data_IF_524848846464
#
_entry.id   IF_524848846464
#
_cell.length_a   1.000
_cell.length_b   1.000
_cell.length_c   1.000
_cell.angle_alpha   90.00
_cell.angle_beta   90.00
_cell.angle_gamma   90.00
#
_symmetry.space_group_name_H-M   'P 1'
#
loop_
_entity.id
_entity.type
_entity.pdbx_description
1 polymer ?
#
# COMPACT_ATOMS: atom_id res chain seq x y z
N UNK A 1 18.38 -15.45 -29.01
CA UNK A 1 19.80 -14.73 -28.94
C UNK A 1 20.29 -14.67 -27.41
N UNK A 2 21.74 -15.86 -27.34
CA UNK A 2 22.26 -15.88 -26.26
C UNK A 2 21.78 -15.07 -24.81
N UNK A 3 21.76 -15.16 -23.65
CA UNK A 3 21.63 -14.76 -22.65
C UNK A 3 22.66 -13.68 -22.06
N UNK A 4 22.66 -12.92 -22.72
CA UNK A 4 23.68 -11.66 -21.94
C UNK A 4 23.45 -11.52 -21.04
N UNK A 5 24.59 -11.50 -19.82
CA UNK A 5 24.36 -11.60 -18.35
C UNK A 5 24.00 -9.97 -18.50
N UNK A 6 22.68 -9.61 -18.33
CA UNK A 6 21.89 -8.01 -18.25
C UNK A 6 21.59 -7.85 -16.65
N UNK A 7 21.95 -8.32 -15.73
CA UNK A 7 21.64 -8.87 -14.37
C UNK A 7 22.82 -9.43 -13.48
N UNK A 8 22.93 -8.37 -12.85
CA UNK A 8 24.37 -8.69 -11.62
C UNK A 8 23.46 -9.05 -10.09
N UNK A 9 23.42 -9.95 -9.40
CA UNK A 9 22.61 -10.05 -8.10
C UNK A 9 23.90 -10.37 -6.73
N UNK A 10 24.43 -9.47 -6.08
CA UNK A 10 25.50 -9.41 -5.00
C UNK A 10 24.43 -9.87 -3.91
N UNK A 11 24.59 -10.91 -3.10
CA UNK A 11 24.40 -11.17 -2.05
C UNK A 11 24.59 -11.13 -0.81
N UNK A 12 23.98 -10.53 0.67
CA UNK A 12 24.77 -9.98 1.63
C UNK A 12 25.66 -11.48 2.05
N UNK A 13 27.04 -10.97 3.02
CA UNK A 13 28.31 -12.57 3.02
C UNK A 13 27.53 -13.52 4.18
N UNK A 14 26.76 -13.33 4.97
CA UNK A 14 25.67 -14.34 5.51
C UNK A 14 24.42 -14.76 5.55
N UNK A 15 23.77 -14.14 4.24
CA UNK A 15 22.58 -14.47 3.75
C UNK A 15 22.12 -15.60 4.08
N UNK A 16 21.22 -16.10 5.09
CA UNK A 16 20.40 -17.05 5.17
C UNK A 16 19.15 -16.64 5.36
N UNK A 17 17.73 -17.53 4.71
CA UNK A 17 16.58 -17.47 5.07
C UNK A 17 16.32 -17.62 6.26
N UNK A 18 16.77 -18.86 6.98
CA UNK A 18 16.56 -18.69 8.22
C UNK A 18 16.77 -17.94 9.17
N UNK A 19 17.89 -17.33 9.03
CA UNK A 19 18.45 -15.97 9.92
C UNK A 19 17.68 -14.63 9.61
N UNK A 20 17.05 -14.71 8.22
CA UNK A 20 16.89 -13.31 7.90
C UNK A 20 15.91 -12.22 9.03
N UNK A 21 15.00 -13.03 9.99
CA UNK A 21 13.84 -11.83 10.30
C UNK A 21 12.80 -11.61 9.55
N UNK A 22 12.89 -10.08 9.51
CA UNK A 22 11.93 -9.57 8.29
C UNK A 22 12.67 -9.36 6.96
N UNK A 23 13.61 -9.85 6.29
CA UNK A 23 14.65 -10.02 5.44
C UNK A 23 16.00 -8.83 5.59
N UNK A 24 16.64 -9.17 4.05
CA UNK A 24 17.46 -8.31 3.77
C UNK A 24 17.14 -6.93 3.29
N UNK A 25 17.73 -5.37 3.00
CA UNK A 25 17.70 -4.75 1.87
C UNK A 25 17.74 -5.18 0.73
N UNK A 26 16.93 -4.09 -0.18
CA UNK A 26 17.44 -4.42 -1.15
C UNK A 26 17.98 -3.23 -2.17
N UNK A 27 18.88 -3.30 -2.64
CA UNK A 27 19.97 -1.86 -3.66
C UNK A 27 19.40 -2.44 -5.17
N UNK A 28 18.46 -1.59 -5.75
CA UNK A 28 18.57 -1.49 -7.27
C UNK A 28 19.02 -0.54 -7.81
N UNK A 29 20.46 -1.08 -8.75
CA UNK A 29 21.04 -0.11 -8.93
C UNK A 29 20.95 -0.38 -10.80
N UNK A 30 20.49 0.91 -11.83
CA UNK A 30 20.27 0.96 -12.68
C UNK A 30 21.67 1.41 -13.53
N UNK A 31 22.09 1.04 -14.71
CA UNK A 31 23.43 1.42 -15.50
C UNK A 31 22.83 1.05 -16.91
N UNK A 32 23.80 1.57 -17.70
CA UNK A 32 23.54 1.66 -19.28
C UNK A 32 25.14 1.56 -19.63
N UNK A 33 26.25 1.62 -18.78
CA UNK A 33 27.99 1.55 -19.09
C UNK A 33 28.55 0.09 -19.87
N UNK A 34 27.34 -0.52 -18.84
CA UNK A 34 27.64 -2.37 -19.15
C UNK A 34 29.10 -2.96 -17.83
N UNK A 35 29.20 -1.52 -16.89
CA UNK A 35 30.40 -1.66 -15.97
C UNK A 35 29.97 -2.50 -14.63
N UNK A 36 30.31 -3.46 -13.98
CA UNK A 36 30.07 -3.76 -13.12
C UNK A 36 30.66 -3.15 -11.74
N UNK A 37 29.87 -2.93 -10.72
CA UNK A 37 30.42 -2.17 -9.64
C UNK A 37 30.34 -3.24 -8.85
N UNK A 38 31.33 -2.90 -7.66
CA UNK A 38 31.41 -3.78 -6.80
C UNK A 38 30.84 -3.06 -5.42
N UNK A 39 29.42 -3.97 -4.59
CA UNK A 39 29.28 -3.78 -3.21
C UNK A 39 29.76 -3.79 -2.33
N UNK A 40 30.17 -3.27 -0.97
CA UNK A 40 30.48 -3.45 0.00
C UNK A 40 29.66 -4.31 0.92
N UNK A 41 29.47 -5.56 0.47
CA UNK A 41 28.52 -6.29 1.31
C UNK A 41 28.77 -6.14 2.66
N UNK A 42 30.28 -6.47 3.33
CA UNK A 42 30.49 -6.29 4.78
C UNK A 42 29.94 -4.80 5.43
N UNK A 43 30.00 -3.65 4.65
CA UNK A 43 29.35 -2.94 5.11
C UNK A 43 28.19 -2.42 5.46
N UNK A 44 27.75 -2.83 4.01
CA UNK A 44 25.81 -2.68 3.70
C UNK A 44 25.36 -3.69 3.39
N UNK A 45 24.68 -4.57 4.13
CA UNK A 45 24.85 -5.88 3.55
C UNK A 45 23.34 -5.61 3.40
N UNK A 46 23.25 -5.87 2.07
CA UNK A 46 22.06 -5.90 1.19
C UNK A 46 21.72 -6.90 -0.52
N UNK A 47 20.80 -6.99 -0.80
CA UNK A 47 20.61 -7.93 -2.18
C UNK A 47 21.32 -6.87 -2.56
N UNK A 48 22.26 -6.65 -3.60
CA UNK A 48 22.60 -5.81 -4.57
C UNK A 48 22.25 -6.18 -5.92
N UNK A 49 21.52 -5.32 -6.39
CA UNK A 49 20.47 -6.12 -8.06
C UNK A 49 21.01 -5.38 -8.65
N UNK A 50 22.45 -5.25 -9.22
CA UNK A 50 22.38 -4.22 -10.40
C UNK A 50 21.72 -4.49 -12.53
N UNK A 51 21.29 -3.68 -12.46
CA UNK A 51 20.79 -4.17 -14.17
C UNK A 51 20.97 -3.28 -15.00
N UNK A 52 22.09 -3.51 -15.90
CA UNK A 52 22.27 -3.19 -17.21
C UNK A 52 20.78 -2.86 -18.14
N UNK A 53 20.72 -1.86 -18.54
CA UNK A 53 19.67 -1.37 -19.52
C UNK A 53 20.36 -1.20 -20.76
N UNK A 54 19.39 -0.79 -21.86
CA UNK A 54 19.50 -0.23 -22.66
C UNK A 54 17.93 0.06 -23.33
N UNK A 55 17.83 0.61 -24.86
CA UNK A 55 16.98 1.24 -25.15
C UNK A 55 15.33 0.90 -25.51
N UNK A 56 16.11 -0.68 -25.16
CA UNK A 56 14.73 -1.52 -25.51
C UNK A 56 13.94 -1.55 -24.28
N UNK A 57 14.94 -1.79 -22.67
CA UNK A 57 14.40 -1.78 -21.72
C UNK A 57 13.01 -1.21 -21.05
N UNK A 58 12.23 -2.22 -20.61
CA UNK A 58 11.08 -1.38 -20.21
C UNK A 58 11.29 -1.34 -18.46
N UNK A 59 10.79 -0.19 -18.04
CA UNK A 59 10.58 -0.30 -16.47
C UNK A 59 9.63 -1.45 -15.78
N UNK A 60 8.57 -1.63 -16.86
CA UNK A 60 7.89 -3.14 -16.37
C UNK A 60 8.87 -4.35 -16.34
N UNK A 61 9.65 -4.58 -17.33
CA UNK A 61 10.47 -5.98 -17.28
C UNK A 61 11.49 -5.78 -16.15
N UNK A 62 11.49 -4.21 -15.38
CA UNK A 62 12.75 -4.92 -14.33
C UNK A 62 11.71 -4.84 -13.03
N UNK A 63 10.32 -4.56 -12.81
CA UNK A 63 9.66 -4.85 -11.99
C UNK A 63 9.02 -6.15 -12.00
N UNK A 64 9.22 -6.94 -13.03
CA UNK A 64 8.59 -8.22 -12.98
C UNK A 64 9.96 -9.20 -12.67
N UNK A 65 10.87 -9.11 -12.50
CA UNK A 65 11.97 -9.15 -12.16
C UNK A 65 12.24 -9.25 -11.05
N UNK A 66 12.31 -8.09 -10.29
CA UNK A 66 12.15 -7.76 -9.07
C UNK A 66 11.03 -8.39 -7.95
N UNK A 67 9.77 -8.64 -8.62
CA UNK A 67 9.07 -9.46 -7.92
C UNK A 67 9.29 -11.15 -7.80
N UNK A 68 9.97 -11.59 -9.11
CA UNK A 68 10.29 -12.74 -8.93
C UNK A 68 11.40 -13.55 -7.98
N UNK A 69 12.89 -11.85 -7.69
CA UNK A 69 13.31 -11.93 -6.72
C UNK A 69 12.95 -11.71 -5.33
N UNK A 70 12.31 -11.26 -4.81
CA UNK A 70 11.12 -10.82 -3.48
C UNK A 70 10.87 -12.32 -3.10
N UNK A 71 10.36 -13.34 -3.89
CA UNK A 71 9.99 -14.81 -4.25
C UNK A 71 10.76 -15.12 -3.61
N UNK A 72 12.10 -15.14 -4.34
CA UNK A 72 13.18 -16.14 -4.53
C UNK A 72 13.66 -15.69 -3.31
N UNK A 73 14.01 -14.58 -2.53
CA UNK A 73 15.31 -14.03 -1.72
C UNK A 73 13.91 -13.70 -0.37
N UNK A 74 14.85 -13.22 0.58
CA UNK A 74 14.23 -12.97 1.77
C UNK A 74 14.56 -11.51 1.87
N UNK A 75 13.61 -10.88 1.16
CA UNK A 75 14.23 -8.98 0.51
C UNK A 75 12.90 -8.79 1.70
N UNK A 76 13.85 -7.66 2.40
CA UNK A 76 12.68 -6.65 3.12
C UNK A 76 12.07 -5.46 2.41
N UNK A 77 11.34 -6.26 2.40
CA UNK A 77 10.03 -5.27 1.21
C UNK A 77 9.74 -3.42 1.30
N UNK A 78 9.91 -3.93 2.77
CA UNK A 78 10.28 -2.18 3.52
C UNK A 78 11.10 -1.43 3.02
N UNK A 79 12.44 -2.03 2.74
CA UNK A 79 13.60 -1.37 2.81
C UNK A 79 14.28 -1.95 0.84
N UNK A 80 13.57 -1.57 0.02
CA UNK A 80 13.85 -1.35 -1.50
C UNK A 80 14.21 0.02 -1.96
N UNK A 81 15.64 0.01 -2.21
CA UNK A 81 15.79 1.53 -2.69
C UNK A 81 16.44 1.25 -4.74
N UNK A 82 16.14 2.54 -4.67
CA UNK A 82 17.05 2.62 -5.97
C UNK A 82 17.99 3.59 -6.16
N UNK A 83 19.17 2.89 -7.33
CA UNK A 83 19.76 4.34 -7.51
C UNK A 83 20.23 4.29 -8.86
N UNK A 84 20.78 5.38 -9.48
CA UNK A 84 21.00 5.42 -10.81
C UNK A 84 21.63 6.66 -11.16
N UNK A 85 22.47 6.97 -12.48
CA UNK A 85 23.20 8.24 -12.88
C UNK A 85 22.80 8.40 -14.37
N UNK A 86 23.18 9.43 -14.52
CA UNK A 86 23.07 9.94 -16.43
C UNK A 86 22.03 9.79 -16.69
N UNK A 87 22.05 8.98 -17.89
CA UNK A 87 20.90 8.14 -18.78
C UNK A 87 20.25 6.90 -17.82
N UNK A 88 21.13 6.09 -17.53
CA UNK A 88 19.96 4.92 -16.30
C UNK A 88 19.12 5.51 -15.77
N UNK A 89 19.55 6.93 -15.22
CA UNK A 89 18.82 7.55 -14.37
C UNK A 89 16.76 7.45 -14.37
N UNK A 90 16.72 7.93 -15.89
CA UNK A 90 15.59 7.46 -16.50
C UNK A 90 15.03 6.93 -16.00
N UNK A 91 15.26 5.66 -15.99
CA UNK A 91 14.72 4.48 -15.78
C UNK A 91 13.70 4.18 -14.00
N UNK A 92 14.95 4.70 -13.06
CA UNK A 92 14.34 5.08 -11.96
C UNK A 92 13.65 5.90 -12.21
N UNK A 93 13.66 7.22 -12.50
CA UNK A 93 12.14 8.34 -12.46
C UNK A 93 11.18 7.98 -12.68
N UNK A 94 11.03 7.24 -14.10
CA UNK A 94 9.78 6.10 -15.00
C UNK A 94 9.26 5.27 -13.43
N UNK A 95 10.32 4.25 -13.10
CA UNK A 95 9.61 3.14 -11.97
C UNK A 95 9.29 3.96 -10.36
N UNK A 96 9.82 5.28 -10.47
CA UNK A 96 9.24 6.09 -9.30
C UNK A 96 7.81 6.58 -9.51
N UNK A 97 7.70 7.17 -10.67
CA UNK A 97 6.66 7.36 -11.03
C UNK A 97 5.41 6.09 -11.77
N UNK A 98 5.56 4.98 -11.87
CA UNK A 98 4.70 3.93 -12.27
C UNK A 98 4.75 3.21 -10.62
N UNK A 99 5.70 2.95 -10.38
CA UNK A 99 5.34 2.23 -9.03
C UNK A 99 5.76 2.92 -7.45
N UNK A 100 5.56 3.74 -6.52
CA UNK A 100 6.16 4.75 -6.27
C UNK A 100 6.09 4.29 -4.63
N UNK A 101 5.03 3.11 -4.46
CA UNK A 101 5.32 1.90 -3.03
C UNK A 101 6.37 1.02 -3.41
N UNK A 102 7.08 0.77 -4.23
CA UNK A 102 7.70 -0.31 -4.19
C UNK A 102 9.18 0.08 -3.84
N UNK A 103 8.91 1.76 -3.26
CA UNK A 103 10.87 2.41 -2.69
C UNK A 103 10.35 3.01 -1.38
N UNK A 104 11.31 2.50 -0.49
CA UNK A 104 11.57 3.12 0.90
C UNK A 104 12.57 4.62 0.23
N UNK A 105 13.82 4.63 -0.64
CA UNK A 105 13.84 5.74 -1.02
C UNK A 105 14.35 5.42 -2.45
N UNK A 106 14.96 7.12 -2.94
CA UNK A 106 15.93 6.74 -3.98
C UNK A 106 16.95 7.54 -4.32
N UNK A 107 18.24 7.54 -4.34
CA UNK A 107 19.10 8.27 -4.94
C UNK A 107 19.46 8.31 -6.66
N UNK A 108 19.49 9.29 -7.13
CA UNK A 108 20.04 9.62 -8.57
C UNK A 108 20.79 10.49 -8.80
N UNK A 109 22.30 10.73 -9.89
CA UNK A 109 22.75 11.90 -10.43
C UNK A 109 21.90 11.80 -11.55
N UNK A 110 21.66 13.18 -11.70
CA UNK A 110 21.17 13.67 -13.14
C UNK A 110 20.04 12.92 -13.52
N UNK A 111 19.76 12.06 -15.31
CA UNK A 111 18.59 11.95 -15.84
C UNK A 111 17.31 12.88 -16.14
N UNK A 112 16.65 12.24 -16.69
CA UNK A 112 15.18 13.32 -17.29
C UNK A 112 14.51 12.45 -17.32
N UNK A 113 12.76 12.72 -17.53
CA UNK A 113 11.37 12.39 -16.99
C UNK A 113 10.25 13.00 -17.30
N UNK A 114 9.50 12.27 -17.32
CA UNK A 114 7.94 13.05 -17.75
C UNK A 114 7.78 13.51 -16.04
N UNK A 115 7.86 15.02 -16.15
CA UNK A 115 6.80 16.00 -14.85
C UNK A 115 5.99 15.54 -14.09
N UNK A 116 4.46 15.08 -15.25
CA UNK A 116 3.39 14.42 -14.45
C UNK A 116 3.29 13.01 -14.26
N UNK A 117 4.21 12.01 -14.56
CA UNK A 117 4.63 11.13 -13.90
C UNK A 117 4.89 11.06 -12.79
N UNK A 118 6.10 12.09 -12.46
CA UNK A 118 6.91 11.66 -11.45
C UNK A 118 6.11 12.15 -9.64
N UNK A 119 5.28 12.75 -10.29
CA UNK A 119 4.21 13.47 -8.94
C UNK A 119 3.57 12.69 -8.54
N UNK A 120 3.30 11.44 -8.93
CA UNK A 120 2.41 10.21 -7.93
C UNK A 120 3.40 10.10 -7.25
N UNK A 121 5.00 10.04 -7.35
CA UNK A 121 5.88 9.78 -6.01
C UNK A 121 5.91 10.63 -5.08
N UNK A 122 4.82 11.57 -4.93
CA UNK A 122 5.27 12.84 -3.36
C UNK A 122 5.29 12.37 -2.44
N UNK A 123 5.00 11.31 -2.11
CA UNK A 123 5.79 10.43 -0.61
C UNK A 123 6.79 10.17 -0.74
N UNK A 124 7.19 9.47 -1.54
CA UNK A 124 8.74 8.90 -2.22
C UNK A 124 10.04 9.95 -1.61
N UNK A 125 10.86 9.31 -0.36
CA UNK A 125 11.62 9.62 0.19
C UNK A 125 12.98 9.76 -1.56
N UNK A 126 13.13 11.33 -1.64
CA UNK A 126 14.60 10.79 -2.62
C UNK A 126 15.39 11.68 -2.61
N UNK A 127 16.90 11.11 -2.75
CA UNK A 127 17.98 12.34 -2.95
C UNK A 127 18.58 12.88 -4.72
N UNK A 128 18.58 13.78 -5.12
CA UNK A 128 18.74 14.41 -6.56
C UNK A 128 19.70 14.76 -6.38
N UNK A 129 20.86 14.93 -7.64
CA UNK A 129 22.36 15.45 -7.30
C UNK A 129 21.74 15.71 -8.87
N UNK A 130 22.60 16.99 -9.26
CA UNK A 130 22.89 17.82 -10.86
C UNK A 130 22.70 18.73 -10.74
N UNK A 131 23.30 19.30 -12.15
CA UNK A 131 23.54 20.92 -12.51
C UNK A 131 22.98 21.45 -13.47
N UNK A 132 23.01 22.54 -14.16
CA UNK A 132 22.40 22.98 -15.29
C UNK A 132 23.46 22.65 -16.40
N UNK A 133 24.21 22.43 -16.40
CA UNK A 133 25.31 21.10 -17.49
C UNK A 133 26.10 19.91 -16.80
N UNK A 134 24.49 19.60 -16.64
CA UNK A 134 24.58 17.96 -16.49
C UNK A 134 24.92 17.16 -18.46
N UNK A 135 25.79 16.10 -18.47
CA UNK A 135 25.97 16.05 -19.82
C UNK A 135 25.16 14.82 -20.46
N UNK A 136 24.08 14.59 -19.79
CA UNK A 136 22.92 14.15 -20.36
C UNK A 136 21.86 15.02 -21.02
N UNK A 137 21.12 15.57 -19.62
CA UNK A 137 20.24 16.54 -19.69
C UNK A 137 20.39 17.87 -18.76
N UNK A 138 20.65 18.68 -18.82
CA UNK A 138 20.62 20.02 -17.31
C UNK A 138 19.69 20.18 -16.85
N UNK A 139 19.71 20.27 -15.40
CA UNK A 139 18.93 19.74 -15.03
C UNK A 139 17.88 20.76 -14.43
N UNK A 140 17.90 21.80 -15.15
CA UNK A 140 16.75 22.75 -15.61
C UNK A 140 16.26 22.83 -16.66
N UNK A 141 16.73 21.89 -17.67
CA UNK A 141 16.24 21.79 -18.91
C UNK A 141 15.84 20.97 -19.43
N UNK A 142 15.42 20.45 -20.74
CA UNK A 142 14.63 19.42 -21.14
C UNK A 142 15.01 19.01 -22.45
N UNK A 143 14.87 17.79 -23.20
CA UNK A 143 15.21 16.50 -24.30
C UNK A 143 14.16 16.18 -24.70
N UNK A 144 13.82 15.74 -26.09
CA UNK A 144 13.05 14.43 -26.53
C UNK A 144 14.31 13.15 -26.54
N UNK A 145 13.25 12.70 -26.20
CA UNK A 145 13.59 10.77 -26.41
C UNK A 145 13.48 10.07 -27.45
N UNK A 146 13.97 8.60 -28.15
CA UNK A 146 13.92 8.49 -29.44
C UNK A 146 12.57 7.89 -29.82
N UNK A 147 11.79 7.91 -28.79
CA UNK A 147 10.45 7.62 -28.70
C UNK A 147 9.85 9.32 -28.88
N UNK A 148 10.31 10.01 -29.01
CA UNK A 148 9.44 11.15 -29.41
C UNK A 148 8.77 12.09 -28.20
N UNK A 149 9.08 11.36 -26.29
CA UNK A 149 8.90 12.15 -25.38
C UNK A 149 9.34 12.42 -25.05
N UNK A 150 8.80 13.99 -24.48
CA UNK A 150 9.44 15.08 -24.11
C UNK A 150 9.69 14.93 -22.50
N UNK A 151 10.94 14.83 -22.13
CA UNK A 151 11.75 14.65 -20.85
C UNK A 151 11.88 16.00 -20.08
N UNK A 152 12.24 16.00 -18.99
CA UNK A 152 13.04 17.18 -17.90
C UNK A 152 14.11 16.60 -17.23
N UNK A 153 14.93 17.63 -17.10
CA UNK A 153 15.69 17.42 -16.39
C UNK A 153 15.49 17.37 -14.47
N UNK A 154 16.81 16.51 -14.31
CA UNK A 154 16.32 16.39 -12.89
C UNK A 154 15.70 17.63 -11.74
N UNK A 155 15.75 18.87 -11.74
CA UNK A 155 15.90 19.56 -10.80
C UNK A 155 14.09 20.30 -11.07
N UNK A 156 13.79 20.36 -12.37
CA UNK A 156 12.74 20.29 -12.97
C UNK A 156 11.69 19.19 -12.45
N UNK A 157 12.23 17.78 -12.18
CA UNK A 157 11.47 16.74 -12.03
C UNK A 157 11.35 17.51 -10.01
N UNK A 158 12.61 17.47 -9.60
CA UNK A 158 12.55 17.77 -8.28
C UNK A 158 11.54 18.47 -8.09
N UNK A 159 11.10 19.65 -8.97
CA UNK A 159 10.23 20.93 -8.34
C UNK A 159 8.80 20.52 -8.76
N UNK A 160 8.44 19.47 -9.26
CA UNK A 160 7.37 18.64 -9.51
C UNK A 160 7.07 17.90 -8.66
N UNK A 161 8.27 17.35 -7.69
CA UNK A 161 7.60 16.25 -6.59
C UNK A 161 7.37 17.00 -5.43
N UNK A 162 7.80 18.36 -5.50
CA UNK A 162 7.92 19.05 -4.34
C UNK A 162 6.35 19.74 -4.44
N UNK A 163 5.76 20.63 -5.42
CA UNK A 163 4.16 20.89 -6.19
C UNK A 163 3.90 19.89 -5.90
N UNK A 164 3.85 18.37 -5.66
CA UNK A 164 2.67 17.61 -5.49
C UNK A 164 2.79 17.32 -3.95
N UNK A 165 3.59 18.44 -2.79
CA UNK A 165 3.71 17.87 -1.66
C UNK A 165 4.51 17.32 -1.12
N UNK A 166 5.84 16.79 -1.95
CA UNK A 166 7.14 16.07 -1.42
C UNK A 166 8.11 17.22 -0.32
N UNK A 167 7.87 16.86 0.74
CA UNK A 167 8.46 17.32 1.69
C UNK A 167 9.43 16.50 2.27
N UNK A 168 9.97 15.00 1.56
CA UNK A 168 10.87 14.65 1.53
C UNK A 168 11.83 13.95 0.86
N UNK A 169 12.04 14.99 -0.67
CA UNK A 169 13.32 15.23 -1.54
C UNK A 169 14.46 16.18 -1.87
N UNK A 170 15.38 15.43 -1.28
CA UNK A 170 16.37 16.89 -1.47
C UNK A 170 17.13 16.95 -2.41
N UNK A 171 17.80 17.97 -3.17
CA UNK A 171 18.55 18.59 -4.41
C UNK A 171 19.91 18.97 -3.63
N UNK A 172 20.85 18.09 -4.38
CA UNK A 172 21.93 18.40 -4.21
C UNK A 172 22.84 19.12 -5.56
N UNK A 173 23.03 20.35 -5.60
CA UNK A 173 23.80 21.23 -6.60
C UNK A 173 25.28 20.63 -6.94
N UNK A 174 25.31 19.39 -7.21
CA UNK A 174 26.77 18.62 -7.47
C UNK A 174 27.38 18.72 -8.98
N UNK A 175 28.59 18.88 -9.04
CA UNK A 175 28.46 18.06 -10.39
C UNK A 175 28.00 16.53 -10.77
N UNK A 176 28.09 16.17 -12.31
CA UNK A 176 27.05 14.95 -12.36
C UNK A 176 27.71 13.78 -12.02
N UNK A 177 27.27 12.66 -11.08
CA UNK A 177 28.39 11.66 -10.45
C UNK A 177 28.19 10.82 -10.99
N UNK A 178 28.98 9.84 -11.58
CA UNK A 178 28.84 8.57 -11.85
C UNK A 178 28.00 7.87 -10.95
N UNK A 179 27.79 6.52 -11.73
CA UNK A 179 26.91 5.53 -10.70
C UNK A 179 28.08 5.72 -9.72
N UNK A 180 29.12 5.01 -9.54
CA UNK A 180 30.40 4.54 -9.20
C UNK A 180 30.20 5.76 -8.01
N UNK A 181 30.73 7.08 -8.21
CA UNK A 181 30.30 8.53 -7.59
C UNK A 181 29.93 8.20 -6.32
N UNK A 182 28.30 8.23 -6.93
CA UNK A 182 26.91 7.78 -6.00
C UNK A 182 26.99 6.95 -4.67
N UNK A 183 27.35 5.90 -5.56
CA UNK A 183 27.32 4.46 -4.27
C UNK A 183 28.58 4.57 -3.36
N UNK A 184 29.78 5.60 -3.69
CA UNK A 184 30.93 5.74 -2.71
C UNK A 184 30.25 6.89 -1.74
N UNK A 185 29.35 7.95 -2.39
CA UNK A 185 28.81 8.85 -1.21
C UNK A 185 28.33 8.27 0.00
N UNK A 186 29.10 8.49 1.01
CA UNK A 186 28.71 7.83 2.46
C UNK A 186 27.49 8.48 2.79
N UNK A 187 27.23 10.02 2.81
CA UNK A 187 26.38 10.77 3.26
C UNK A 187 24.61 10.46 2.33
N UNK A 188 24.90 9.95 0.98
CA UNK A 188 23.94 9.73 0.41
C UNK A 188 23.44 8.34 0.32
N UNK A 189 24.59 6.92 0.60
CA UNK A 189 23.79 5.72 0.93
C UNK A 189 23.38 5.86 2.33
N UNK A 190 24.28 6.43 3.44
CA UNK A 190 23.29 6.40 4.95
C UNK A 190 21.82 7.08 5.08
N UNK A 191 21.89 8.24 4.19
CA UNK A 191 20.56 8.91 3.94
C UNK A 191 19.28 7.60 3.57
N UNK A 192 19.83 6.97 2.51
CA UNK A 192 18.86 6.53 1.84
C UNK A 192 18.52 4.64 2.64
N UNK A 193 19.87 4.60 3.33
CA UNK A 193 19.53 3.13 4.23
C UNK A 193 19.15 3.02 5.65
N UNK A 194 18.76 4.29 6.04
CA UNK A 194 17.93 4.76 7.30
C UNK A 194 16.47 4.47 6.96
N UNK A 195 16.44 4.66 5.48
CA UNK A 195 14.56 5.14 5.30
C UNK A 195 13.86 3.56 5.37
N UNK A 196 12.84 3.48 5.42
CA UNK A 196 12.16 2.63 5.47
C UNK A 196 10.59 3.07 5.22
N UNK A 197 9.95 2.27 4.39
CA UNK A 197 8.40 2.66 3.89
C UNK A 197 7.36 2.51 5.12
N UNK A 198 8.18 2.23 6.28
CA UNK A 198 7.62 1.72 7.98
C UNK A 198 7.44 3.61 8.49
N UNK A 199 8.14 4.37 7.57
CA UNK A 199 8.15 6.42 8.34
C UNK A 199 7.23 6.90 7.70
N UNK A 200 5.82 6.89 8.58
CA UNK A 200 5.12 8.01 8.39
C UNK A 200 3.76 7.11 7.11
N UNK A 201 2.75 8.27 7.06
CA UNK A 201 1.81 7.63 6.04
C UNK A 201 1.59 8.49 4.80
N UNK A 202 0.85 7.94 3.43
CA UNK A 202 0.73 8.39 2.41
C UNK A 202 -0.67 9.40 3.12
N UNK A 203 -0.99 10.61 2.31
CA UNK A 203 -2.15 10.96 2.54
C UNK A 203 -2.64 11.32 1.57
N UNK A 204 -3.79 11.06 1.10
CA UNK A 204 -4.30 11.59 0.04
C UNK A 204 -5.29 12.46 0.08
N UNK A 205 -5.78 13.79 -0.29
CA UNK A 205 -7.32 14.25 0.06
C UNK A 205 -7.95 13.47 -1.55
N UNK A 206 -9.52 13.39 -1.07
CA UNK A 206 -9.95 12.82 -1.62
C UNK A 206 -11.21 13.13 -2.21
N UNK A 207 -12.00 14.16 -1.44
CA UNK A 207 -12.82 15.17 -1.46
C UNK A 207 -12.75 16.12 -0.42
N UNK A 208 -13.09 17.58 -0.60
CA UNK A 208 -12.64 18.48 0.39
C UNK A 208 -13.18 17.84 1.91
N UNK A 209 -12.55 17.75 3.04
CA UNK A 209 -12.91 17.68 4.38
C UNK A 209 -13.12 15.54 4.41
N UNK A 210 -12.84 15.28 3.02
CA UNK A 210 -12.76 13.53 3.42
C UNK A 210 -11.28 12.87 2.66
N UNK A 211 -10.52 12.70 3.43
CA UNK A 211 -8.54 12.09 3.76
C UNK A 211 -8.68 10.81 3.52
N UNK A 212 -7.75 10.31 2.91
CA UNK A 212 -7.41 9.33 2.74
C UNK A 212 -5.96 8.74 3.30
N UNK A 213 -5.44 8.23 4.31
CA UNK A 213 -4.17 7.87 4.67
C UNK A 213 -4.10 6.19 4.70
N UNK A 214 -2.11 5.79 4.25
CA UNK A 214 -2.02 4.81 3.70
C UNK A 214 -1.43 4.57 4.45
N UNK A 215 -0.72 3.20 5.18
CA UNK A 215 0.62 3.26 5.82
C UNK A 215 1.16 2.03 4.74
N UNK A 216 2.20 1.39 5.26
CA UNK A 216 3.76 0.75 4.59
C UNK A 216 2.85 -0.68 4.12
N UNK A 217 2.15 -1.21 4.79
CA UNK A 217 1.23 -2.86 5.04
C UNK A 217 0.47 -3.07 3.73
N UNK A 218 -0.24 -1.23 3.44
CA UNK A 218 -1.41 -1.50 2.29
C UNK A 218 -2.60 -1.45 2.79
N UNK A 219 -2.84 -1.09 4.29
CA UNK A 219 -4.05 -0.64 4.82
C UNK A 219 -4.29 0.68 4.46
N UNK A 220 -5.52 0.80 4.28
CA UNK A 220 -6.37 2.03 3.99
C UNK A 220 -7.40 2.99 4.98
N UNK A 221 -7.19 3.37 6.01
CA UNK A 221 -7.97 4.74 6.39
C UNK A 221 -8.15 5.98 6.55
N UNK A 222 -9.29 6.38 6.87
CA UNK A 222 -9.70 7.69 6.41
C UNK A 222 -9.87 8.80 7.49
N UNK A 223 -10.34 10.14 6.91
CA UNK A 223 -10.55 11.24 8.18
C UNK A 223 -11.71 12.13 7.51
N UNK A 224 -12.89 11.84 8.00
CA UNK A 224 -13.93 13.13 7.74
C UNK A 224 -13.96 13.88 8.42
N UNK A 225 -13.72 15.49 8.21
CA UNK A 225 -14.38 16.58 8.48
C UNK A 225 -15.66 17.00 8.97
N UNK A 226 -16.01 17.10 9.87
CA UNK A 226 -17.56 17.36 10.19
C UNK A 226 -17.19 18.78 10.76
N UNK A 227 -17.90 20.40 11.53
CA UNK A 227 -17.98 21.05 12.04
C UNK A 227 -17.33 21.11 13.66
N UNK A 228 -17.67 20.35 14.24
CA UNK A 228 -17.34 19.65 15.80
C UNK A 228 -16.38 18.73 15.64
N UNK A 229 -16.17 18.08 14.94
CA UNK A 229 -14.88 16.84 15.38
C UNK A 229 -14.52 16.75 13.82
N UNK A 230 -13.37 15.53 13.97
CA UNK A 230 -13.06 14.81 12.69
C UNK A 230 -13.40 13.50 13.20
N UNK A 231 -13.97 12.70 12.14
CA UNK A 231 -13.83 11.32 12.26
C UNK A 231 -12.59 10.56 11.82
N UNK A 232 -12.57 9.29 12.75
CA UNK A 232 -11.10 8.83 12.22
C UNK A 232 -11.67 7.84 11.81
N UNK A 233 -11.64 6.43 10.69
CA UNK A 233 -12.06 5.34 10.53
C UNK A 233 -11.12 4.64 10.21
N UNK A 234 -10.98 3.55 11.33
CA UNK A 234 -10.03 2.71 11.43
C UNK A 234 -8.39 3.42 11.26
N UNK A 235 -7.38 2.37 11.50
CA UNK A 235 -6.07 3.46 11.82
C UNK A 235 -4.66 2.67 11.35
N UNK A 236 -4.97 1.86 10.46
CA UNK A 236 -3.91 1.01 10.40
C UNK A 236 -2.73 0.14 11.10
N UNK A 237 -1.55 -0.26 10.72
CA UNK A 237 -0.48 -1.26 11.40
C UNK A 237 0.53 -0.21 11.36
N UNK A 238 1.02 1.06 10.93
CA UNK A 238 2.61 1.51 10.75
C UNK A 238 2.69 1.95 12.48
N UNK A 239 3.56 1.48 12.38
CA UNK A 239 4.47 1.84 13.58
C UNK A 239 4.95 3.10 14.48
N UNK A 240 4.74 4.27 13.61
CA UNK A 240 4.37 5.88 14.19
C UNK A 240 2.57 5.91 14.19
N UNK A 241 2.89 6.61 15.13
CA UNK A 241 1.13 7.46 15.61
C UNK A 241 0.69 8.22 14.81
N UNK A 242 -0.34 7.37 14.80
CA UNK A 242 -1.27 8.32 14.01
C UNK A 242 -1.46 9.36 13.73
N UNK A 243 -1.91 9.84 14.92
CA UNK A 243 -2.96 11.12 15.90
C UNK A 243 -2.04 12.72 15.16
N UNK A 244 -0.82 12.41 15.01
CA UNK A 244 0.56 13.24 15.00
C UNK A 244 0.11 13.64 12.96
N UNK A 245 0.23 12.66 12.82
CA UNK A 245 0.07 12.82 10.88
C UNK A 245 -1.53 13.12 10.92
N UNK A 246 -2.60 12.81 11.59
CA UNK A 246 -4.03 13.04 11.23
C UNK A 246 -3.59 14.84 11.17
N UNK A 247 -2.93 15.10 12.47
CA UNK A 247 -2.73 16.75 12.91
C UNK A 247 -2.41 17.88 11.93
N UNK A 248 -1.79 17.10 10.94
CA UNK A 248 -1.73 17.88 9.45
C UNK A 248 -2.88 17.94 8.65
N UNK A 249 -3.55 17.62 8.85
CA UNK A 249 -4.84 17.61 7.85
C UNK A 249 -5.83 18.40 8.61
N UNK A 250 -6.22 17.92 10.10
CA UNK A 250 -6.83 18.87 10.70
C UNK A 250 -7.04 19.07 12.38
N UNK A 251 -7.09 20.30 12.57
CA UNK A 251 -6.95 20.99 14.24
C UNK A 251 -8.43 20.75 14.93
N UNK A 252 -9.29 19.73 14.53
CA UNK A 252 -10.40 19.33 15.29
C UNK A 252 -10.43 18.15 16.06
N UNK A 253 -11.31 18.08 17.65
CA UNK A 253 -11.65 17.01 18.33
C UNK A 253 -11.45 15.54 17.09
N UNK A 254 -10.69 14.95 17.83
CA UNK A 254 -10.95 13.81 17.14
C UNK A 254 -11.79 12.56 17.80
N UNK A 255 -12.62 11.81 16.90
CA UNK A 255 -13.20 10.62 17.52
C UNK A 255 -12.89 9.13 16.41
N UNK A 256 -12.51 8.40 17.14
CA UNK A 256 -12.04 7.00 16.13
C UNK A 256 -13.81 6.23 15.82
N UNK A 257 -14.18 6.00 14.71
CA UNK A 257 -14.93 4.85 14.32
C UNK A 257 -14.18 3.31 13.81
N UNK A 258 -14.27 2.41 14.09
CA UNK A 258 -14.16 0.74 13.72
C UNK A 258 -14.75 0.49 13.03
N UNK A 259 -14.22 0.09 11.62
CA UNK A 259 -15.10 -0.87 10.87
C UNK A 259 -15.04 -2.42 11.39
N UNK A 260 -13.71 -2.78 12.16
CA UNK A 260 -13.76 -4.34 13.17
C UNK A 260 -12.68 -3.79 13.54
N UNK A 261 -12.60 -4.74 14.85
CA UNK A 261 -11.29 -5.37 15.36
C UNK A 261 -10.06 -5.90 15.13
N UNK A 262 -10.03 -6.18 13.70
CA UNK A 262 -8.70 -6.56 13.64
C UNK A 262 -7.45 -5.80 13.44
N UNK A 263 -6.48 -6.05 13.80
CA UNK A 263 -5.17 -5.50 14.64
C UNK A 263 -4.67 -4.18 12.93
N UNK A 264 -5.06 -3.75 12.14
CA UNK A 264 -4.43 -3.14 11.26
C UNK A 264 -5.52 -1.73 11.10
N UNK A 265 -7.38 -2.72 11.42
CA UNK A 265 -7.98 -1.43 11.75
C UNK A 265 -8.00 -0.42 13.29
N UNK A 266 -7.52 -1.36 13.99
CA UNK A 266 -7.56 -0.91 15.42
C UNK A 266 -6.39 -0.73 16.27
N UNK A 267 -4.90 -0.85 15.74
CA UNK A 267 -3.56 -1.05 16.35
C UNK A 267 -3.73 0.32 17.24
N UNK A 268 -3.95 1.27 16.71
CA UNK A 268 -3.67 2.62 16.95
C UNK A 268 -5.11 3.58 17.79
N UNK A 269 -6.10 2.38 18.71
CA UNK A 269 -7.26 2.69 19.02
C UNK A 269 -6.85 3.39 20.63
N UNK A 270 -5.68 2.90 21.06
CA UNK A 270 -5.37 3.47 22.60
C UNK A 270 -5.28 5.15 22.25
N UNK A 271 -4.66 5.24 21.12
CA UNK A 271 -4.69 6.84 20.51
C UNK A 271 -5.56 7.77 20.99
N UNK A 272 -6.56 7.18 20.99
CA UNK A 272 -8.29 8.30 20.85
C UNK A 272 -9.13 7.84 22.18
N UNK A 273 -9.75 9.21 22.49
CA UNK A 273 -10.31 9.28 23.94
C UNK A 273 -11.80 8.56 23.46
N UNK A 274 -11.98 9.01 22.65
CA UNK A 274 -13.49 8.17 22.02
C UNK A 274 -13.63 7.13 21.19
N UNK A 275 -13.82 6.19 21.05
CA UNK A 275 -13.83 5.16 19.74
C UNK A 275 -15.09 4.53 20.16
N UNK A 276 -15.78 4.38 18.68
CA UNK A 276 -16.87 3.23 18.66
C UNK A 276 -16.42 2.09 17.86
N UNK A 277 -16.88 0.77 18.39
CA UNK A 277 -16.69 -0.33 17.87
C UNK A 277 -18.04 -1.01 18.11
N UNK A 278 -18.50 -1.87 17.23
CA UNK A 278 -19.90 -2.82 17.20
C UNK A 278 -19.31 -3.82 18.35
N UNK A 279 -20.73 -3.95 19.34
CA UNK A 279 -20.57 -4.96 20.73
C UNK A 279 -20.59 -6.12 20.32
N UNK A 280 -20.90 -6.69 18.67
CA UNK A 280 -20.66 -8.32 18.89
C UNK A 280 -18.72 -8.04 18.12
N UNK A 281 -18.27 -6.80 17.81
CA UNK A 281 -16.65 -7.24 18.11
C UNK A 281 -16.09 -8.05 19.49
N UNK A 282 -16.88 -7.99 20.45
CA UNK A 282 -16.07 -8.32 21.65
C UNK A 282 -15.44 -9.53 22.01
N UNK A 283 -15.78 -10.81 21.09
CA UNK A 283 -15.04 -11.60 21.31
C UNK A 283 -14.17 -12.02 20.43
N UNK A 284 -14.24 -11.37 19.02
CA UNK A 284 -12.70 -11.43 18.66
C UNK A 284 -11.86 -10.62 18.81
N UNK A 285 -12.36 -9.54 19.75
CA UNK A 285 -11.08 -8.70 20.07
C UNK A 285 -10.60 -9.20 21.19
N UNK A 286 -10.66 -9.72 21.66
CA UNK A 286 -9.64 -10.58 22.73
C UNK A 286 -8.99 -11.85 22.41
N UNK A 287 -9.37 -12.27 21.12
CA UNK A 287 -8.51 -13.16 20.29
C UNK A 287 -7.70 -11.84 19.52
N UNK A 288 -7.58 -10.49 19.19
CA UNK A 288 -6.50 -10.05 18.70
C UNK A 288 -5.90 -9.48 19.62
N UNK A 289 -6.30 -8.79 21.16
CA UNK A 289 -5.46 -8.88 22.17
C UNK A 289 -4.42 -9.77 22.29
N UNK A 290 -4.60 -11.02 21.85
CA UNK A 290 -3.41 -12.22 22.36
C UNK A 290 -2.34 -12.20 21.29
N UNK A 291 -3.04 -11.77 19.78
CA UNK A 291 -2.21 -11.79 18.55
C UNK A 291 -1.71 -10.35 17.98
N UNK A 292 -2.41 -9.63 17.52
CA UNK A 292 -1.79 -8.73 16.49
C UNK A 292 -2.14 -6.89 17.50
N UNK A 293 -2.50 -7.21 18.50
CA UNK A 293 -2.72 -6.10 19.42
C UNK A 293 -2.08 -6.61 20.48
N UNK A 294 -1.22 -7.54 20.57
CA UNK A 294 -0.60 -7.77 22.17
C UNK A 294 0.41 -6.11 22.19
N UNK A 295 0.13 -5.97 23.83
CA UNK A 295 1.02 -4.72 24.28
C UNK A 295 0.19 -2.94 24.09
N UNK A 296 -1.17 -3.57 23.11
CA UNK A 296 -1.76 -2.23 22.70
C UNK A 296 -2.83 -2.72 24.51
N UNK A 297 -3.03 -0.73 24.98
CA UNK A 297 -3.86 -0.87 26.00
C UNK A 297 -5.14 -0.01 25.71
N UNK A 298 -6.34 -1.71 25.13
CA UNK A 298 -7.41 -1.15 24.31
C UNK A 298 -8.49 -1.74 26.15
N UNK A 299 -9.05 -0.77 26.50
CA UNK A 299 -10.07 -1.21 27.57
C UNK A 299 -11.29 -1.28 25.80
N UNK A 300 -11.85 -2.58 26.34
CA UNK A 300 -12.95 -3.10 25.77
C UNK A 300 -14.18 -1.77 25.97
N UNK A 301 -14.85 -2.17 27.50
CA UNK A 301 -15.48 -1.38 28.25
C UNK A 301 -15.53 0.32 28.01
N UNK A 302 -14.82 0.80 27.80
CA UNK A 302 -14.89 1.94 27.61
C UNK A 302 -15.13 2.67 25.98
N UNK A 303 -15.41 1.32 25.41
CA UNK A 303 -15.71 1.55 23.45
C UNK A 303 -17.25 1.74 23.41
N UNK A 304 -17.58 2.57 22.84
CA UNK A 304 -18.74 2.99 22.51
C UNK A 304 -19.56 2.29 21.60
N UNK A 305 -20.61 1.19 21.88
CA UNK A 305 -21.43 0.40 20.84
C UNK A 305 -22.02 1.36 19.60
N UNK A 306 -22.25 0.38 18.64
CA UNK A 306 -22.74 1.52 17.48
C UNK A 306 -23.34 0.63 16.57
N UNK A 307 -24.72 0.23 17.04
CA UNK A 307 -25.93 -0.73 16.49
C UNK A 307 -26.23 -0.11 15.13
N UNK A 308 -26.70 -1.33 14.07
CA UNK A 308 -27.05 -0.92 13.16
C UNK A 308 -28.23 -0.07 12.80
N UNK A 309 -27.83 0.83 11.96
CA UNK A 309 -28.56 2.23 11.55
C UNK A 309 -28.25 3.95 12.68
N UNK A 310 -27.38 3.59 13.53
CA UNK A 310 -26.66 4.50 14.16
C UNK A 310 -26.36 5.63 13.29
N UNK A 311 -26.13 6.90 13.47
CA UNK A 311 -25.66 8.00 13.15
C UNK A 311 -25.18 8.86 14.10
N UNK A 312 -23.52 8.87 13.37
CA UNK A 312 -22.54 9.76 14.24
C UNK A 312 -22.55 11.04 14.15
N UNK A 313 -22.75 12.00 14.53
CA UNK A 313 -23.20 13.21 14.15
C UNK A 313 -21.87 14.05 14.70
N UNK A 314 -21.44 14.45 13.47
CA UNK A 314 -19.72 15.35 13.50
C UNK A 314 -19.80 17.08 13.42
N UNK A 315 -21.46 17.31 13.78
CA UNK A 315 -21.39 19.01 13.83
C UNK A 315 -22.15 19.38 12.59
N UNK A 316 -23.76 18.57 12.55
CA UNK A 316 -24.56 18.36 11.43
C UNK A 316 -23.90 17.83 10.59
N UNK A 317 -23.07 16.81 10.62
CA UNK A 317 -22.87 15.83 9.15
C UNK A 317 -22.91 14.67 10.34
N UNK A 318 -23.74 13.71 9.29
CA UNK A 318 -24.09 12.51 10.36
C UNK A 318 -23.49 11.31 9.61
N UNK A 319 -22.82 10.44 9.96
CA UNK A 319 -22.02 9.29 9.38
C UNK A 319 -22.87 7.92 9.63
N UNK A 320 -23.94 7.81 8.92
CA UNK A 320 -24.39 6.06 9.28
C UNK A 320 -23.85 4.63 9.46
N UNK A 321 -23.97 4.08 10.67
CA UNK A 321 -23.77 2.78 10.45
C UNK A 321 -24.72 1.75 9.72
N UNK A 322 -23.85 1.05 9.06
CA UNK A 322 -24.71 -0.14 8.59
C UNK A 322 -24.16 -1.55 9.10
N UNK A 323 -24.63 -2.08 9.69
CA UNK A 323 -24.15 -3.80 10.01
C UNK A 323 -23.87 -4.57 8.90
N UNK A 324 -22.72 -5.10 8.24
CA UNK A 324 -22.24 -5.88 7.06
C UNK A 324 -21.49 -7.56 7.74
N UNK A 325 -21.95 -8.52 8.81
CA UNK A 325 -21.37 -9.20 9.08
C UNK A 325 -20.78 -10.75 7.95
N UNK A 326 -19.53 -10.84 8.48
CA UNK A 326 -19.10 -11.96 7.47
C UNK A 326 -17.24 -11.89 7.75
N UNK A 327 -16.74 -10.38 7.25
CA UNK A 327 -15.26 -10.82 7.81
C UNK A 327 -15.03 -10.96 8.94
N UNK A 328 -15.79 -9.92 9.85
CA UNK A 328 -16.02 -10.35 11.40
C UNK A 328 -17.51 -10.32 11.57
N UNK A 329 -17.85 -10.55 13.06
CA UNK A 329 -19.23 -10.64 13.41
C UNK A 329 -20.07 -9.41 13.44
N UNK A 330 -18.79 -7.96 13.68
CA UNK A 330 -19.54 -7.12 14.47
C UNK A 330 -18.95 -6.16 12.76
N UNK A 331 -18.07 -6.53 11.99
CA UNK A 331 -18.22 -5.96 10.53
C UNK A 331 -19.25 -4.32 9.91
N UNK A 332 -19.07 -3.48 10.04
CA UNK A 332 -19.57 -2.46 9.83
C UNK A 332 -19.13 -1.79 8.80
N UNK A 333 -20.40 -1.06 8.05
CA UNK A 333 -19.76 -0.24 7.16
C UNK A 333 -20.10 1.64 8.15
N UNK A 334 -19.50 2.43 7.25
CA UNK A 334 -19.65 4.08 7.52
C UNK A 334 -19.95 4.54 6.27
N UNK A 335 -21.44 5.21 6.39
CA UNK A 335 -21.75 5.74 4.93
C UNK A 335 -21.88 7.48 5.43
N UNK A 336 -21.62 7.92 4.43
CA UNK A 336 -21.34 9.76 4.43
C UNK A 336 -21.78 9.94 3.13
N UNK A 337 -23.47 10.23 3.54
CA UNK A 337 -24.22 10.77 2.42
C UNK A 337 -23.87 12.29 2.21
N UNK A 338 -23.43 13.18 2.67
CA UNK A 338 -22.89 14.60 2.69
C UNK A 338 -21.95 14.22 1.37
N UNK A 339 -20.71 13.57 1.71
CA UNK A 339 -19.78 12.84 0.37
C UNK A 339 -20.04 12.05 -0.26
N UNK A 340 -21.16 11.39 -0.67
CA UNK A 340 -21.50 10.03 -1.35
C UNK A 340 -19.91 8.75 -1.19
N UNK A 341 -19.47 8.73 0.28
CA UNK A 341 -19.14 7.85 0.39
C UNK A 341 -18.99 6.88 1.22
N UNK A 342 -19.01 5.01 0.84
CA UNK A 342 -18.79 4.25 2.07
C UNK A 342 -17.80 3.69 2.22
N UNK A 343 -17.69 3.54 3.30
CA UNK A 343 -16.03 3.12 4.15
C UNK A 343 -16.38 1.34 3.93
N UNK A 344 -15.89 0.41 4.12
CA UNK A 344 -16.72 -0.69 3.92
C UNK A 344 -15.70 -1.70 4.88
N UNK A 345 -14.34 -1.43 5.04
CA UNK A 345 -13.38 -1.87 5.99
C UNK A 345 -13.17 -2.96 5.01
N UNK A 346 -13.09 -4.14 5.37
CA UNK A 346 -12.69 -5.47 4.83
C UNK A 346 -13.77 -6.11 4.52
N UNK A 347 -15.45 -6.13 4.54
CA UNK A 347 -16.59 -6.57 4.82
C UNK A 347 -16.79 -6.95 2.71
N UNK A 348 -16.08 -5.77 2.42
CA UNK A 348 -16.28 -6.27 0.76
C UNK A 348 -15.04 -6.19 -0.32
N UNK A 349 -14.43 -6.87 -1.43
CA UNK A 349 -12.79 -6.90 -2.11
C UNK A 349 -13.65 -7.21 -3.22
N UNK A 350 -12.55 -6.51 -4.47
CA UNK A 350 -12.12 -6.88 -5.70
C UNK A 350 -11.16 -7.64 -5.97
N UNK A 351 -11.22 -8.79 -6.57
CA UNK A 351 -9.77 -9.29 -7.00
C UNK A 351 -8.60 -9.70 -6.34
N UNK A 352 -8.09 -8.86 -4.66
CA UNK A 352 -7.16 -10.10 -4.21
C UNK A 352 -7.69 -10.49 -2.71
N UNK A 353 -9.06 -10.51 -2.51
CA UNK A 353 -9.90 -11.38 -1.50
C UNK A 353 -10.38 -10.51 -0.75
N UNK A 354 -11.61 -11.04 0.19
CA UNK A 354 -12.26 -11.02 1.14
C UNK A 354 -11.75 -12.21 1.95
N UNK A 355 -10.96 -11.96 3.14
CA UNK A 355 -10.85 -12.76 4.18
C UNK A 355 -11.79 -13.00 5.25
N UNK A 356 -12.52 -14.46 4.50
CA UNK A 356 -13.58 -14.84 5.81
C UNK A 356 -13.31 -16.07 6.46
N UNK A 357 -11.70 -16.54 6.80
CA UNK A 357 -11.32 -17.53 7.29
C UNK A 357 -11.21 -17.41 8.44
N UNK A 358 -11.22 -15.99 9.33
CA UNK A 358 -10.87 -15.63 10.36
C UNK A 358 -11.62 -15.78 11.20
N UNK A 359 -12.05 -16.77 12.59
CA UNK A 359 -12.71 -17.20 13.40
C UNK A 359 -12.69 -15.69 14.16
N UNK A 360 -14.20 -15.64 14.54
CA UNK A 360 -15.19 -16.66 14.42
C UNK A 360 -16.10 -16.67 12.84
N UNK A 361 -16.25 -17.82 12.75
CA UNK A 361 -16.87 -17.48 11.03
C UNK A 361 -17.83 -17.53 11.14
N UNK A 362 -18.55 -17.26 9.91
CA UNK A 362 -20.25 -17.83 9.53
C UNK A 362 -19.40 -18.51 7.89
N UNK A 363 -21.67 -18.99 7.95
CA UNK A 363 -21.72 -19.62 6.37
C UNK A 363 -21.41 -18.55 5.37
N UNK A 364 -20.76 -19.38 4.58
CA UNK A 364 -21.23 -18.17 3.07
C UNK A 364 -22.64 -18.11 2.71
N UNK A 365 -23.60 -18.43 2.88
CA UNK A 365 -25.20 -18.53 2.45
C UNK A 365 -25.63 -17.22 3.53
N UNK A 366 -25.08 -17.27 4.65
CA UNK A 366 -25.07 -16.35 5.98
C UNK A 366 -24.24 -14.97 5.62
N UNK A 367 -23.32 -15.23 5.09
CA UNK A 367 -22.61 -13.96 4.02
C UNK A 367 -23.11 -13.05 3.25
N UNK A 368 -23.74 -14.22 2.57
CA UNK A 368 -24.32 -13.89 0.91
C UNK A 368 -25.86 -13.34 1.32
N UNK A 369 -26.81 -13.49 2.62
CA UNK A 369 -27.84 -12.86 3.04
C UNK A 369 -27.40 -11.32 3.28
N UNK A 370 -26.20 -11.01 4.35
CA UNK A 370 -25.77 -10.00 4.67
C UNK A 370 -25.45 -8.85 3.23
N UNK A 371 -24.69 -9.78 2.34
CA UNK A 371 -24.51 -8.89 1.05
C UNK A 371 -25.65 -8.62 0.11
N UNK A 372 -26.95 -9.31 -0.05
CA UNK A 372 -28.03 -9.22 -0.72
C UNK A 372 -28.74 -7.23 0.17
N UNK A 373 -28.74 -7.69 1.37
CA UNK A 373 -29.07 -6.03 2.02
C UNK A 373 -28.45 -5.18 1.98
N UNK A 374 -27.16 -4.98 1.76
CA UNK A 374 -26.24 -4.19 1.30
C UNK A 374 -26.88 -3.82 -0.84
N UNK A 375 -26.79 -4.90 -1.32
CA UNK A 375 -27.13 -5.05 -3.02
C UNK A 375 -28.12 -4.13 -2.89
N UNK A 376 -29.12 -4.10 -2.10
CA UNK A 376 -30.64 -3.59 -2.19
C UNK A 376 -30.50 -1.58 -2.24
N UNK A 377 -29.96 -1.43 -0.81
CA UNK A 377 -29.25 -0.24 -0.07
C UNK A 377 -28.34 0.46 -1.15
N UNK A 378 -27.43 -0.07 -2.25
CA UNK A 378 -26.68 0.90 -3.00
C UNK A 378 -27.87 0.66 -4.61
N UNK A 379 -28.53 0.09 -4.46
CA UNK A 379 -29.75 0.81 -5.73
C UNK A 379 -29.95 2.44 -5.70
N UNK A 380 -29.86 2.91 -4.75
CA UNK A 380 -30.34 4.76 -4.95
C UNK A 380 -28.78 5.17 -4.75
N UNK A 381 -27.62 4.94 -4.74
CA UNK A 381 -26.47 4.99 -4.32
C UNK A 381 -25.64 4.79 -5.24
N UNK A 382 -26.10 4.61 -6.29
CA UNK A 382 -25.32 4.40 -7.50
C UNK A 382 -24.11 5.98 -8.23
N UNK A 383 -24.22 6.79 -7.35
CA UNK A 383 -23.20 8.01 -7.16
C UNK A 383 -22.13 8.19 -6.11
N UNK A 384 -22.31 6.91 -5.37
CA UNK A 384 -21.56 6.80 -4.22
C UNK A 384 -19.86 6.41 -4.49
N UNK A 385 -18.78 6.64 -3.75
CA UNK A 385 -17.66 5.56 -3.75
C UNK A 385 -17.85 4.47 -3.09
N UNK A 386 -17.20 3.17 -3.01
CA UNK A 386 -17.04 2.70 -1.73
C UNK A 386 -15.24 2.74 -1.65
N UNK A 387 -14.89 2.78 -0.51
CA UNK A 387 -13.47 3.15 -0.33
C UNK A 387 -13.06 1.62 0.85
N UNK A 388 -12.42 0.79 0.40
CA UNK A 388 -11.46 -0.34 1.05
C UNK A 388 -10.88 -0.18 2.24
N UNK A 389 -10.65 -1.45 3.08
CA UNK A 389 -9.76 -0.80 4.01
C UNK A 389 -8.62 -1.39 3.46
N UNK A 390 -8.11 -2.15 2.63
CA UNK A 390 -6.70 -2.31 1.68
C UNK A 390 -6.62 -1.64 0.55
N UNK A 391 -5.68 -1.82 0.28
CA UNK A 391 -5.23 -1.12 -1.42
C UNK A 391 -5.52 -2.35 -2.25
N UNK A 392 -5.35 -3.43 -1.90
CA UNK A 392 -5.59 -4.98 -2.23
C UNK A 392 -6.92 -4.95 -2.81
N UNK A 393 -7.55 -4.81 -1.99
CA UNK A 393 -9.48 -4.70 -2.58
C UNK A 393 -9.69 -4.05 -3.34
N UNK A 394 -9.33 -3.20 -4.23
CA UNK A 394 -9.48 -2.46 -4.70
C UNK A 394 -8.67 -2.88 -6.35
N UNK A 395 -8.27 -3.59 -6.14
CA UNK A 395 -6.85 -4.08 -7.09
C UNK A 395 -5.39 -4.02 -6.97
N UNK A 396 -5.32 -2.92 -6.47
CA UNK A 396 -4.05 -2.89 -5.63
C UNK A 396 -2.90 -3.76 -5.34
N UNK A 397 -1.30 -3.22 -5.69
CA UNK A 397 -0.75 -4.74 -5.89
C UNK A 397 0.41 -3.95 -4.70
N UNK A 398 0.70 -4.32 -3.42
CA UNK A 398 1.66 -4.59 -2.67
C UNK A 398 2.79 -5.33 -3.40
N UNK A 399 3.97 -5.15 -3.24
CA UNK A 399 5.32 -5.57 -3.62
C UNK A 399 5.56 -6.71 -2.90
N UNK A 400 5.26 -8.45 -3.41
CA UNK A 400 5.40 -9.08 -2.68
C UNK A 400 3.60 -10.21 -2.39
N UNK A 401 3.09 -9.95 -2.74
CA UNK A 401 1.99 -10.68 -2.66
C UNK A 401 1.91 -11.65 -3.95
N UNK A 402 1.10 -12.62 -4.37
CA UNK A 402 0.67 -13.36 -5.50
C UNK A 402 0.25 -12.28 -6.79
N UNK A 403 0.40 -12.82 -7.61
CA UNK A 403 0.43 -11.66 -9.08
C UNK A 403 -1.33 -11.70 -9.33
N UNK A 404 -2.06 -11.07 -9.41
CA UNK A 404 -3.16 -10.20 -9.50
C UNK A 404 -3.27 -9.70 -10.90
N UNK A 405 -3.53 -10.55 -12.61
CA UNK A 405 -3.59 -9.92 -13.39
C UNK A 405 -4.78 -8.84 -13.56
N UNK A 406 -5.40 -8.87 -12.58
CA UNK A 406 -6.36 -7.64 -12.91
C UNK A 406 -5.91 -6.53 -12.69
N UNK A 407 -6.20 -5.15 -13.35
CA UNK A 407 -6.11 -3.48 -13.22
C UNK A 407 -6.92 -3.33 -11.75
N UNK A 408 -6.66 -2.25 -11.48
CA UNK A 408 -7.68 -1.35 -10.28
C UNK A 408 -9.02 -1.50 -10.87
N UNK A 409 -9.78 -1.78 -9.68
CA UNK A 409 -10.94 -2.40 -9.67
C UNK A 409 -12.13 -1.30 -8.47
N UNK A 410 -12.36 -0.62 -8.73
CA UNK A 410 -13.26 -0.11 -7.76
C UNK A 410 -14.08 -0.87 -7.07
N UNK A 411 -14.09 -1.00 -5.98
CA UNK A 411 -15.18 -1.72 -5.50
C UNK A 411 -16.62 -0.88 -5.87
N UNK A 412 -18.10 -1.18 -5.82
CA UNK A 412 -18.87 -1.05 -6.42
C UNK A 412 -20.66 -2.44 -6.53
N UNK A 413 -21.67 -1.92 -6.86
CA UNK A 413 -22.39 -2.70 -6.53
C UNK A 413 -22.46 -3.76 -7.71
N UNK A 414 -21.63 -4.10 -8.52
CA UNK A 414 -21.73 -5.13 -9.50
C UNK A 414 -20.32 -6.23 -8.73
N UNK A 415 -19.44 -5.57 -7.74
CA UNK A 415 -18.67 -6.45 -6.91
C UNK A 415 -19.57 -7.11 -6.32
N UNK A 416 -20.52 -6.60 -5.20
CA UNK A 416 -21.32 -7.20 -4.36
C UNK A 416 -22.06 -8.50 -5.35
N UNK A 417 -22.55 -8.02 -6.50
CA UNK A 417 -23.58 -8.90 -7.20
C UNK A 417 -22.33 -9.86 -7.03
N UNK A 418 -21.29 -10.03 -8.14
CA UNK A 418 -20.13 -11.08 -7.90
C UNK A 418 -19.90 -11.87 -6.86
N UNK A 419 -19.63 -11.14 -5.89
CA UNK A 419 -19.68 -12.02 -3.97
C UNK A 419 -20.88 -13.03 -3.78
N UNK A 420 -21.97 -12.10 -4.33
CA UNK A 420 -23.46 -13.01 -3.96
C UNK A 420 -23.36 -14.56 -4.82
N UNK A 421 -22.95 -14.50 -5.73
CA UNK A 421 -22.67 -15.10 -6.93
C UNK A 421 -21.60 -16.49 -6.60
N UNK A 422 -20.62 -15.73 -6.11
CA UNK A 422 -19.32 -16.36 -5.92
C UNK A 422 -19.72 -17.59 -4.15
N UNK A 423 -20.28 -16.51 -3.42
CA UNK A 423 -21.06 -17.52 -2.07
C UNK A 423 -21.98 -19.00 -2.32
N UNK A 424 -22.36 -18.68 -3.38
CA UNK A 424 -23.20 -19.96 -4.22
C UNK A 424 -22.45 -21.10 -4.75
N UNK A 425 -21.75 -20.30 -5.52
CA UNK A 425 -21.17 -21.55 -6.06
C UNK A 425 -19.53 -21.90 -5.58
N UNK A 426 -19.19 -21.34 -4.49
CA UNK A 426 -17.67 -21.37 -4.11
C UNK A 426 -17.39 -22.76 -4.07
N UNK A 427 -18.54 -23.92 -3.25
CA UNK A 427 -18.20 -25.01 -3.04
C UNK A 427 -18.22 -26.07 -4.42
N UNK A 428 -18.51 -25.39 -5.89
CA UNK A 428 -18.58 -25.99 -6.69
C UNK A 428 -17.35 -26.31 -7.43
N UNK A 429 -17.33 -27.35 -8.62
CA UNK A 429 -15.93 -26.85 -9.85
C UNK A 429 -16.24 -25.76 -10.51
N UNK A 430 -17.08 -24.93 -10.60
CA UNK A 430 -17.20 -23.85 -11.27
C UNK A 430 -16.06 -22.26 -10.94
N UNK A 431 -15.74 -22.79 -9.82
CA UNK A 431 -15.14 -21.60 -8.97
C UNK A 431 -13.24 -22.66 -8.86
N UNK A 432 -12.57 -21.50 -9.34
CA UNK A 432 -10.94 -22.71 -9.37
C UNK A 432 -10.47 -22.37 -8.06
N UNK A 433 -10.07 -23.05 -7.67
CA UNK A 433 -9.41 -22.98 -6.13
C UNK A 433 -8.04 -23.31 -5.72
N UNK A 434 -7.31 -22.17 -4.79
CA UNK A 434 -6.07 -22.45 -4.31
C UNK A 434 -6.40 -22.77 -3.07
N UNK A 435 -5.37 -23.80 -2.61
CA UNK A 435 -5.72 -23.94 -1.17
C UNK A 435 -4.42 -22.91 -0.23
N UNK A 436 -4.66 -22.23 0.63
CA UNK A 436 -4.04 -21.71 1.38
C UNK A 436 -3.32 -22.85 2.90
N UNK A 437 -1.97 -23.27 3.31
CA UNK A 437 -1.77 -23.79 4.37
C UNK A 437 -2.16 -23.28 5.55
N UNK A 438 -3.22 -23.62 6.37
CA UNK A 438 -2.74 -23.05 8.09
C UNK A 438 -1.52 -22.14 8.44
N UNK A 439 -2.42 -21.36 9.15
CA UNK A 439 -1.00 -20.37 9.17
C UNK A 439 -1.65 -20.14 10.98
N UNK A 440 -0.89 -19.10 11.71
CA UNK A 440 -0.98 -18.40 13.33
C UNK A 440 -2.46 -18.16 13.08
N UNK A 441 -3.43 -17.50 12.32
CA UNK A 441 -4.30 -16.88 12.44
C UNK A 441 -5.25 -17.56 11.82
N UNK A 442 -5.23 -18.87 10.94
CA UNK A 442 -6.30 -19.85 10.17
C UNK A 442 -5.35 -21.22 10.76
N UNK A 443 -6.01 -21.74 11.54
CA UNK A 443 -5.13 -23.13 12.04
C UNK A 443 -5.82 -24.56 11.20
N UNK A 444 -6.59 -24.16 10.21
CA UNK A 444 -7.23 -25.37 9.00
C UNK A 444 -6.81 -24.88 8.01
N UNK A 445 -6.24 -25.64 6.63
CA UNK A 445 -6.55 -24.89 5.54
C UNK A 445 -7.82 -23.87 4.71
N UNK A 446 -7.91 -23.26 4.07
CA UNK A 446 -8.72 -22.27 3.57
C UNK A 446 -8.18 -22.09 1.60
N UNK A 447 -9.48 -21.98 1.53
CA UNK A 447 -9.22 -22.19 0.07
C UNK A 447 -9.80 -20.56 -0.26
N UNK A 448 -8.90 -19.75 -1.22
CA UNK A 448 -8.98 -18.66 -1.83
C UNK A 448 -9.80 -19.16 -3.65
N UNK A 449 -10.59 -18.32 -3.47
CA UNK A 449 -11.63 -18.14 -4.86
C UNK A 449 -12.11 -17.00 -5.68
N UNK A 450 -12.29 -17.07 -6.90
CA UNK A 450 -12.56 -15.92 -7.65
C UNK A 450 -13.60 -16.35 -8.61
N UNK A 451 -14.52 -15.05 -9.01
CA UNK A 451 -15.91 -15.42 -9.61
C UNK A 451 -16.08 -13.66 -10.17
N UNK A 452 -16.17 -13.48 -11.29
CA UNK A 452 -16.11 -11.92 -12.03
C UNK A 452 -15.26 -11.23 -11.76
N UNK A 453 -15.42 -10.40 -10.90
CA UNK A 453 -14.52 -9.18 -10.00
C UNK A 453 -14.58 -9.77 -8.94
N UNK A 454 -14.74 -10.56 -7.96
CA UNK A 454 -15.33 -10.33 -6.56
C UNK A 454 -13.71 -11.96 -6.36
N UNK A 455 -13.29 -11.77 -5.17
CA UNK A 455 -12.58 -13.37 -4.82
C UNK A 455 -13.07 -12.97 -3.40
N UNK A 456 -12.99 -14.29 -2.49
CA UNK A 456 -13.13 -14.42 -1.44
C UNK A 456 -11.78 -15.85 -0.79
N UNK A 457 -11.59 -15.38 0.22
CA UNK A 457 -10.99 -16.90 1.24
C UNK A 457 -11.76 -17.46 2.43
N UNK A 458 -12.16 -18.30 2.08
CA UNK A 458 -13.27 -19.70 3.09
C UNK A 458 -12.53 -20.81 3.49
N UNK A 459 -13.04 -21.28 4.90
CA UNK A 459 -12.69 -22.67 5.08
C UNK A 459 -14.02 -24.17 4.35
N UNK A 460 -13.43 -25.27 4.53
CA UNK A 460 -13.99 -26.31 3.76
C UNK A 460 -15.66 -26.07 4.63
N UNK A 461 -15.51 -25.62 6.02
CA UNK A 461 -16.68 -25.48 6.85
C UNK A 461 -17.81 -24.64 6.37
N UNK A 462 -17.83 -23.73 5.84
CA UNK A 462 -18.59 -22.56 5.25
C UNK A 462 -19.18 -22.82 3.72
N UNK A 463 -18.81 -23.73 3.45
CA UNK A 463 -19.24 -24.16 1.81
C UNK A 463 -19.90 -25.30 1.87
#
# INVERSE_FOLDING_TARGET
MENKEMTYLGKPVDWSREKAGDGYPLLLYVEDDGKRLHWDQEKYPCFFWQVSVDKDTEHMDIAEQMRALVEKYPVDVSRIYGAGAGKAANVIWEMMGAYPDLFAAVAVSGGAGQTWKVRRASYVPAWIFGRENDSYCPAGGQIWSDQGKLLHGCLTLVRSLRAAGNERVLYSPKPEMTGEELLEDKEAVQWMFVRSKREGYRIDMLRPGVWKLQDYTGSSFYVVEGTRAALVIDTGFGPELVTPWIRKITSLPLELALTHCHGDHMYHADEFKTVYLSAKEKEPLERMKKTMLAGRDIDYDSLQDIPDGTVIDLGGLGIEVMELPGHTPGSVLFIDHTHKVIFTGDAIGSGQMVLLQLAPVISLQEYKKNLERLYERLEDMDDYVLLGGHMEQEGGYPFGTPYNPSPYNPLGREVVQDMMELCDIFGSDKVKKEELPPDRMCEEPSFLGYFGKAGLCARSSQF
#
